data_IF_889135820335
#
_entry.id   IF_889135820335
#
_cell.length_a   1.000
_cell.length_b   1.000
_cell.length_c   1.000
_cell.angle_alpha   90.00
_cell.angle_beta   90.00
_cell.angle_gamma   90.00
#
_symmetry.space_group_name_H-M   'P 1'
#
loop_
_entity.id
_entity.type
_entity.pdbx_description
1 polymer ?
#
# COMPACT_ATOMS: atom_id res chain seq x y z
N UNK A 1 2.78 -63.76 -1.01
CA UNK A 1 3.45 -62.78 -0.28
C UNK A 1 3.41 -61.53 -0.62
N UNK A 2 2.85 -60.76 0.01
CA UNK A 2 2.64 -59.19 -0.49
C UNK A 2 3.96 -58.38 0.26
N UNK A 3 4.71 -57.84 -0.06
CA UNK A 3 5.65 -56.85 0.31
C UNK A 3 4.62 -55.63 0.39
N UNK A 4 5.12 -55.04 1.74
CA UNK A 4 4.96 -54.07 2.84
C UNK A 4 5.73 -53.04 1.50
N UNK A 5 4.93 -51.56 1.69
CA UNK A 5 5.90 -50.41 0.82
C UNK A 5 6.48 -49.48 2.16
N UNK A 6 7.82 -49.66 1.99
CA UNK A 6 9.14 -49.13 2.71
C UNK A 6 8.42 -47.80 3.68
N UNK A 7 8.30 -47.33 4.83
CA UNK A 7 7.60 -46.61 5.55
C UNK A 7 8.24 -45.02 5.15
N UNK A 8 9.75 -45.20 4.95
CA UNK A 8 10.85 -44.29 5.61
C UNK A 8 11.01 -42.96 4.30
N UNK A 9 10.00 -42.58 3.63
CA UNK A 9 9.95 -41.57 2.65
C UNK A 9 9.19 -40.32 3.19
N UNK A 10 8.37 -40.19 4.43
CA UNK A 10 7.77 -39.03 4.76
C UNK A 10 8.03 -38.32 5.94
N UNK A 11 9.10 -37.98 5.87
CA UNK A 11 10.10 -36.97 7.03
C UNK A 11 9.80 -35.84 6.11
N UNK A 12 8.62 -34.87 6.49
CA UNK A 12 8.61 -33.50 5.96
C UNK A 12 9.36 -32.56 7.02
N UNK A 13 10.81 -32.97 7.41
CA UNK A 13 11.44 -31.90 8.13
C UNK A 13 12.37 -30.96 6.89
N UNK A 14 12.07 -30.23 6.48
CA UNK A 14 12.95 -29.80 5.38
C UNK A 14 12.81 -28.04 5.39
N UNK A 15 11.87 -27.60 6.93
CA UNK A 15 11.79 -26.27 7.19
C UNK A 15 12.37 -26.36 8.33
N UNK A 16 12.95 -26.74 8.86
CA UNK A 16 13.82 -26.96 10.39
C UNK A 16 15.22 -26.30 10.47
N UNK A 17 16.09 -26.16 9.29
CA UNK A 17 17.36 -25.53 9.19
C UNK A 17 17.40 -23.80 9.38
N UNK A 18 16.60 -23.64 9.93
CA UNK A 18 16.93 -22.03 10.90
C UNK A 18 18.18 -21.92 11.62
N UNK A 19 19.38 -21.35 11.39
CA UNK A 19 20.54 -21.25 12.09
C UNK A 19 19.65 -21.30 13.43
N UNK A 20 20.63 -22.19 14.57
CA UNK A 20 20.18 -21.60 15.57
C UNK A 20 20.57 -20.25 16.29
N UNK A 21 20.00 -19.43 15.82
CA UNK A 21 20.28 -17.93 16.38
C UNK A 21 20.12 -18.66 18.06
N UNK A 22 21.47 -17.94 18.92
CA UNK A 22 21.38 -18.20 20.47
C UNK A 22 19.99 -17.51 20.98
N UNK A 23 19.44 -18.47 21.72
CA UNK A 23 18.25 -18.22 22.36
C UNK A 23 18.83 -16.93 23.44
N UNK A 24 18.63 -15.82 23.27
CA UNK A 24 18.68 -14.99 24.55
C UNK A 24 18.04 -15.15 25.60
N UNK A 25 17.76 -15.52 26.53
CA UNK A 25 17.01 -16.14 27.16
C UNK A 25 16.71 -14.67 27.73
N UNK A 26 15.67 -13.99 28.01
CA UNK A 26 14.82 -13.26 28.47
C UNK A 26 15.07 -12.93 30.01
N UNK A 27 15.49 -11.98 30.70
CA UNK A 27 15.96 -11.67 32.27
C UNK A 27 14.24 -12.34 32.39
N UNK A 28 14.90 -12.65 34.33
CA UNK A 28 13.79 -12.31 35.16
C UNK A 28 12.49 -11.61 34.85
N UNK A 29 13.10 -10.12 35.16
CA UNK A 29 12.59 -8.96 35.01
C UNK A 29 12.13 -8.67 33.54
N UNK A 30 12.43 -8.78 32.74
CA UNK A 30 11.79 -8.46 30.96
C UNK A 30 10.92 -9.64 30.94
N UNK A 31 10.78 -11.23 31.52
CA UNK A 31 9.72 -11.17 31.44
C UNK A 31 8.39 -11.04 32.03
N UNK A 32 8.56 -10.41 33.37
CA UNK A 32 7.94 -9.42 34.69
C UNK A 32 7.31 -8.73 34.17
N UNK A 33 7.95 -7.96 32.95
CA UNK A 33 7.62 -6.61 32.28
C UNK A 33 6.55 -6.83 31.06
N UNK A 34 6.89 -7.91 30.48
CA UNK A 34 6.25 -8.74 29.28
C UNK A 34 4.90 -8.94 30.24
N UNK A 35 5.00 -9.30 31.03
CA UNK A 35 3.68 -10.77 31.23
C UNK A 35 2.48 -9.07 32.32
N UNK A 36 3.31 -8.25 32.84
CA UNK A 36 2.52 -6.50 33.22
C UNK A 36 1.90 -6.08 31.82
N UNK A 37 2.54 -5.98 31.13
CA UNK A 37 1.89 -5.47 29.80
C UNK A 37 1.13 -6.37 29.28
N UNK A 38 1.08 -7.21 29.01
CA UNK A 38 0.12 -8.29 28.27
C UNK A 38 -1.28 -8.57 29.61
N UNK A 39 -0.68 -8.34 30.70
CA UNK A 39 -2.39 -8.02 31.85
C UNK A 39 -2.70 -6.95 31.59
N UNK A 40 -2.01 -5.48 31.06
CA UNK A 40 -2.91 -4.71 31.01
C UNK A 40 -3.64 -4.60 30.05
N UNK A 41 -3.14 -5.03 28.47
CA UNK A 41 -3.65 -5.15 27.77
C UNK A 41 -4.82 -5.99 27.60
N UNK A 42 -5.06 -7.22 28.53
CA UNK A 42 -5.94 -8.22 28.55
C UNK A 42 -7.25 -7.35 29.21
N UNK A 43 -6.36 -6.60 30.18
CA UNK A 43 -8.04 -5.67 31.57
C UNK A 43 -8.38 -4.51 30.92
N UNK A 44 -7.76 -4.19 29.48
CA UNK A 44 -7.71 -3.13 28.79
C UNK A 44 -9.20 -3.25 27.63
N UNK A 45 -8.63 -4.14 27.08
CA UNK A 45 -9.21 -5.41 26.19
C UNK A 45 -10.91 -5.63 26.93
N UNK A 46 -11.16 -6.51 28.13
CA UNK A 46 -12.13 -7.04 29.11
C UNK A 46 -12.87 -5.56 29.20
N UNK A 47 -12.31 -4.34 29.55
CA UNK A 47 -13.19 -3.38 30.01
C UNK A 47 -13.73 -2.60 28.73
N UNK A 48 -13.53 -3.01 27.73
CA UNK A 48 -14.16 -2.48 26.47
C UNK A 48 -14.91 -3.61 26.00
N UNK A 49 -14.49 -4.62 26.38
CA UNK A 49 -15.50 -6.29 25.89
C UNK A 49 -17.06 -5.68 27.32
N UNK A 50 -16.91 -5.42 28.13
CA UNK A 50 -17.59 -5.42 29.07
C UNK A 50 -18.66 -4.02 28.53
N UNK A 51 -17.81 -2.87 28.04
CA UNK A 51 -19.01 -1.75 27.74
C UNK A 51 -19.40 -1.74 26.51
N UNK A 52 -19.12 -2.48 25.55
CA UNK A 52 -19.77 -2.97 24.48
C UNK A 52 -20.70 -3.89 24.39
N UNK A 53 -20.68 -4.47 25.35
CA UNK A 53 -21.88 -6.02 25.56
C UNK A 53 -23.29 -5.88 25.69
N UNK A 54 -24.06 -4.95 25.94
CA UNK A 54 -24.96 -4.75 26.44
C UNK A 54 -25.99 -4.58 25.11
N UNK A 55 -25.54 -4.77 24.08
CA UNK A 55 -26.32 -4.67 22.68
C UNK A 55 -26.72 -5.55 21.56
N UNK A 56 -27.27 -5.17 20.51
CA UNK A 56 -27.02 -6.29 19.19
C UNK A 56 -25.24 -6.40 18.98
N UNK A 57 -25.61 -4.89 18.52
CA UNK A 57 -23.77 -4.58 18.26
C UNK A 57 -22.68 -5.12 19.32
N UNK A 58 -22.70 -5.51 20.45
CA UNK A 58 -21.86 -6.18 21.08
C UNK A 58 -21.58 -7.56 20.94
N UNK A 59 -23.26 -8.38 20.72
CA UNK A 59 -23.25 -9.82 19.95
C UNK A 59 -22.52 -10.15 18.94
N UNK A 60 -22.74 -9.18 18.03
CA UNK A 60 -22.24 -8.85 16.71
C UNK A 60 -20.56 -8.85 16.88
N UNK A 61 -20.13 -8.27 17.37
CA UNK A 61 -18.62 -7.70 17.43
C UNK A 61 -18.36 -8.68 18.66
N UNK A 62 -18.79 -9.36 19.98
CA UNK A 62 -18.06 -10.87 19.94
C UNK A 62 -17.71 -12.15 19.09
N UNK A 63 -19.12 -11.89 17.98
CA UNK A 63 -18.98 -13.02 17.09
C UNK A 63 -17.70 -12.68 16.09
N UNK A 64 -17.33 -11.19 15.60
CA UNK A 64 -16.08 -11.44 14.92
C UNK A 64 -14.62 -11.36 16.04
N UNK A 65 -14.91 -11.26 16.90
CA UNK A 65 -13.88 -11.80 18.21
C UNK A 65 -13.70 -13.25 18.19
N UNK A 66 -14.32 -14.25 17.90
CA UNK A 66 -14.31 -15.72 18.22
C UNK A 66 -14.41 -16.41 16.50
N UNK A 67 -13.42 -16.60 16.22
CA UNK A 67 -13.68 -17.40 14.57
C UNK A 67 -12.20 -17.73 14.26
N UNK A 68 -12.12 -18.00 13.05
CA UNK A 68 -10.75 -18.39 12.14
C UNK A 68 -10.34 -17.18 11.83
N UNK A 69 -11.09 -15.68 11.70
CA UNK A 69 -11.30 -14.28 10.98
C UNK A 69 -11.21 -13.47 12.00
N UNK A 70 -10.47 -13.67 13.72
CA UNK A 70 -10.43 -12.72 14.76
C UNK A 70 -10.28 -11.47 14.36
N UNK A 71 -10.75 -10.43 14.51
CA UNK A 71 -11.34 -9.05 14.34
C UNK A 71 -10.73 -8.24 15.83
N UNK A 72 -9.23 -7.61 16.26
CA UNK A 72 -8.68 -6.62 17.21
C UNK A 72 -8.55 -5.20 16.91
N UNK A 73 -9.06 -4.39 17.01
CA UNK A 73 -8.89 -3.24 16.42
C UNK A 73 -7.67 -3.01 16.64
N UNK A 74 -6.60 -3.30 18.09
CA UNK A 74 -5.50 -3.04 17.77
C UNK A 74 -4.47 -3.56 16.47
N UNK A 75 -4.64 -4.77 15.71
CA UNK A 75 -4.38 -5.17 14.51
C UNK A 75 -5.19 -4.35 13.45
N UNK A 76 -6.18 -4.42 13.37
CA UNK A 76 -6.77 -3.26 12.71
C UNK A 76 -6.48 -2.41 12.08
N UNK A 77 -5.97 -1.51 13.49
CA UNK A 77 -4.86 -0.17 13.04
C UNK A 77 -3.90 -0.55 12.60
N UNK A 78 -2.80 -1.40 13.00
CA UNK A 78 -1.66 -1.84 12.71
C UNK A 78 -1.95 -2.08 11.42
N UNK A 79 -3.03 -3.04 11.02
CA UNK A 79 -3.31 -3.45 9.41
C UNK A 79 -3.25 -2.27 8.73
N UNK A 80 -3.56 -0.70 8.86
CA UNK A 80 -4.32 0.32 8.28
C UNK A 80 -2.50 1.15 7.89
N UNK A 81 -1.54 0.68 8.74
CA UNK A 81 0.03 1.08 8.82
C UNK A 81 1.01 0.81 7.50
N UNK A 82 0.07 -0.91 7.70
CA UNK A 82 1.26 -1.52 7.08
C UNK A 82 1.16 -2.21 5.81
N UNK A 83 -0.28 -2.37 5.44
CA UNK A 83 -1.26 -2.73 4.16
C UNK A 83 -1.26 -1.84 3.56
N UNK A 84 -1.69 -0.72 3.84
CA UNK A 84 -2.77 0.21 2.95
C UNK A 84 -1.69 1.76 2.78
N UNK A 85 -0.64 1.73 3.51
CA UNK A 85 -0.12 2.56 2.97
C UNK A 85 0.52 3.07 1.59
N UNK A 86 0.87 1.99 1.11
CA UNK A 86 1.12 2.42 -0.49
C UNK A 86 -0.27 2.73 -1.61
N UNK A 87 -1.10 1.79 -1.22
CA UNK A 87 -2.57 2.02 -2.17
C UNK A 87 -3.11 3.66 -1.84
N UNK A 88 -2.50 4.23 -0.26
CA UNK A 88 -3.43 5.16 0.05
C UNK A 88 -2.67 6.24 -0.28
N UNK A 89 -1.36 6.35 -1.43
CA UNK A 89 -0.86 7.61 -1.73
C UNK A 89 -0.80 7.49 -3.28
N UNK A 90 -1.91 6.93 -3.95
CA UNK A 90 -2.30 6.20 -5.10
C UNK A 90 -2.62 7.57 -5.84
N UNK A 91 -3.85 8.27 -5.18
CA UNK A 91 -4.74 9.56 -5.14
C UNK A 91 -3.34 10.78 -5.41
N UNK A 92 -2.47 10.74 -4.86
CA UNK A 92 -1.55 12.00 -4.88
C UNK A 92 -0.80 11.80 -6.53
N UNK A 93 -1.16 10.64 -7.28
CA UNK A 93 -0.29 10.63 -8.70
C UNK A 93 -1.56 10.52 -9.74
N UNK A 94 -2.35 9.35 -9.02
CA UNK A 94 -2.80 8.90 -10.58
C UNK A 94 -3.80 9.79 -11.86
N UNK A 95 -4.45 10.76 -11.02
CA UNK A 95 -5.08 11.51 -11.88
C UNK A 95 -4.15 12.72 -12.54
N UNK A 96 -2.72 13.56 -12.12
CA UNK A 96 -2.52 13.86 -12.49
C UNK A 96 -1.55 13.27 -14.07
N UNK A 97 -0.92 11.69 -13.77
CA UNK A 97 -0.27 10.98 -14.25
C UNK A 97 -1.46 10.89 -15.47
N UNK A 98 -2.71 10.98 -15.40
CA UNK A 98 -4.10 10.98 -16.57
C UNK A 98 -3.86 12.18 -17.46
N UNK A 99 -3.70 13.18 -16.34
CA UNK A 99 -4.14 14.60 -17.42
C UNK A 99 -2.90 14.67 -18.26
N UNK A 100 -1.68 14.36 -17.42
CA UNK A 100 -0.29 14.73 -18.38
C UNK A 100 -0.55 13.88 -19.37
N UNK A 101 -1.00 12.42 -19.48
CA UNK A 101 -0.91 11.34 -20.80
C UNK A 101 -2.37 11.69 -21.89
N UNK A 102 -3.67 12.89 -21.43
CA UNK A 102 -4.20 13.53 -21.94
C UNK A 102 -3.46 14.79 -22.38
N UNK A 103 -2.17 15.25 -22.42
CA UNK A 103 -2.10 16.54 -22.60
C UNK A 103 -2.29 17.97 -21.97
N UNK A 104 -3.00 17.67 -20.82
CA UNK A 104 -3.41 18.91 -20.00
C UNK A 104 -4.58 18.63 -19.74
N UNK A 105 -5.41 19.06 -18.76
CA UNK A 105 -6.60 19.69 -18.44
C UNK A 105 -7.00 20.28 -19.31
N UNK A 106 -6.57 21.14 -20.68
CA UNK A 106 -7.36 21.64 -21.61
C UNK A 106 -8.58 20.60 -22.31
N UNK A 107 -7.22 19.52 -22.46
CA UNK A 107 -7.68 18.45 -23.52
C UNK A 107 -7.92 16.90 -23.06
N UNK A 108 -8.39 17.60 -21.55
CA UNK A 108 -9.53 16.33 -21.14
C UNK A 108 -10.95 16.76 -21.03
N UNK A 109 -11.24 16.06 -21.69
CA UNK A 109 -12.64 16.28 -22.36
C UNK A 109 -14.16 15.79 -20.63
N UNK A 110 -15.06 15.78 -20.67
CA UNK A 110 -16.25 14.84 -19.52
C UNK A 110 -16.16 13.24 -20.07
N UNK A 111 -15.73 13.09 -21.47
CA UNK A 111 -15.88 11.31 -21.34
C UNK A 111 -14.18 11.12 -21.25
N UNK A 112 -13.72 11.38 -21.43
CA UNK A 112 -12.04 11.52 -20.65
C UNK A 112 -11.92 10.62 -19.46
N UNK A 113 -12.74 12.12 -18.59
CA UNK A 113 -12.71 12.35 -17.00
C UNK A 113 -13.68 10.80 -16.27
N UNK A 114 -14.82 10.48 -16.97
CA UNK A 114 -15.52 9.45 -16.89
C UNK A 114 -15.33 8.67 -17.42
N UNK A 115 -14.43 8.22 -18.12
CA UNK A 115 -13.94 7.17 -18.52
C UNK A 115 -12.85 7.00 -17.32
N UNK A 116 -11.78 7.35 -16.85
CA UNK A 116 -10.72 7.04 -15.75
C UNK A 116 -11.41 7.05 -14.79
N UNK A 117 -12.14 7.61 -14.10
CA UNK A 117 -12.86 7.43 -12.78
C UNK A 117 -13.82 6.13 -13.11
N UNK A 118 -14.46 5.74 -14.03
CA UNK A 118 -14.97 4.20 -14.35
C UNK A 118 -13.59 3.15 -14.47
N UNK A 119 -13.09 3.58 -14.89
CA UNK A 119 -11.71 2.40 -15.42
C UNK A 119 -10.40 2.35 -13.64
N UNK A 120 -10.63 3.64 -13.16
CA UNK A 120 -10.30 3.03 -11.50
C UNK A 120 -10.71 2.69 -10.54
N UNK A 121 -11.87 3.20 -10.93
CA UNK A 121 -13.09 2.25 -9.73
C UNK A 121 -13.59 0.58 -9.85
N UNK A 122 -13.83 0.58 -11.12
CA UNK A 122 -13.67 -0.95 -11.72
C UNK A 122 -12.16 -1.66 -11.74
N UNK A 123 -10.86 -1.16 -11.22
CA UNK A 123 -9.76 -1.89 -11.28
C UNK A 123 -9.79 -2.01 -9.71
N UNK A 124 -9.30 -1.16 -8.65
CA UNK A 124 -9.98 -0.76 -7.80
C UNK A 124 -10.69 -1.91 -6.93
N UNK A 125 -12.62 -2.73 -7.69
CA UNK A 125 -12.89 -3.63 -7.74
C UNK A 125 -12.60 -4.70 -7.89
N UNK A 126 -11.91 -4.78 -9.34
CA UNK A 126 -11.68 -6.42 -9.77
C UNK A 126 -10.68 -6.80 -9.01
N UNK A 127 -9.50 -5.80 -9.28
CA UNK A 127 -7.89 -6.23 -8.92
C UNK A 127 -8.43 -6.42 -7.28
N UNK A 128 -8.27 -5.12 -6.70
CA UNK A 128 -8.24 -5.47 -4.97
C UNK A 128 -9.50 -5.50 -4.03
N UNK A 129 -10.72 -5.83 -4.91
CA UNK A 129 -11.33 -6.60 -3.74
C UNK A 129 -11.85 -7.68 -4.55
N UNK A 130 -11.64 -8.14 -5.64
CA UNK A 130 -12.49 -9.15 -5.96
C UNK A 130 -11.06 -10.38 -6.02
N UNK A 131 -10.15 -9.67 -6.62
CA UNK A 131 -8.96 -11.25 -7.00
C UNK A 131 -8.00 -11.07 -5.43
N UNK A 132 -7.80 -9.84 -4.88
CA UNK A 132 -7.13 -9.95 -3.23
C UNK A 132 -8.28 -10.17 -2.33
N UNK A 133 -9.09 -9.23 -2.00
CA UNK A 133 -9.73 -9.42 -0.58
C UNK A 133 -10.53 -10.53 -1.30
N UNK A 134 -11.33 -11.13 -2.16
CA UNK A 134 -12.47 -12.09 -1.83
C UNK A 134 -11.38 -13.06 -2.21
N UNK A 135 -10.78 -13.56 -3.14
CA UNK A 135 -10.26 -14.71 -3.71
C UNK A 135 -8.81 -15.09 -2.97
N UNK A 136 -8.15 -14.30 -3.19
CA UNK A 136 -6.09 -14.72 -2.97
C UNK A 136 -6.23 -15.02 -1.65
N UNK A 137 -6.86 -13.81 -0.76
CA UNK A 137 -6.77 -14.03 0.91
C UNK A 137 -7.29 -15.01 1.54
N UNK A 138 -8.11 -16.18 0.54
CA UNK A 138 -8.61 -17.48 1.12
C UNK A 138 -7.75 -18.64 0.82
N UNK A 139 -6.34 -18.16 -0.32
CA UNK A 139 -5.07 -19.28 -0.36
C UNK A 139 -4.22 -18.96 0.38
N UNK A 140 -4.15 -19.30 1.83
CA UNK A 140 -2.93 -19.55 2.54
C UNK A 140 -2.32 -20.76 2.72
N UNK A 141 -0.77 -20.60 2.59
CA UNK A 141 -0.36 -21.75 3.22
C UNK A 141 0.47 -21.21 4.39
N UNK A 142 -0.38 -22.24 5.81
CA UNK A 142 -0.16 -21.91 6.47
C UNK A 142 -0.44 -21.10 7.93
N UNK A 143 -1.17 -20.43 7.34
CA UNK A 143 -1.78 -18.87 7.39
C UNK A 143 -0.74 -17.20 6.49
N UNK A 144 -0.02 -18.13 5.66
CA UNK A 144 0.51 -16.65 5.47
C UNK A 144 0.42 -16.66 3.76
N UNK A 145 0.52 -15.57 3.50
CA UNK A 145 0.18 -15.43 1.79
C UNK A 145 1.16 -14.64 1.00
N UNK A 146 1.25 -14.37 0.11
CA UNK A 146 2.35 -13.83 -1.21
C UNK A 146 2.63 -14.76 -2.35
N UNK A 147 3.31 -13.91 -3.32
CA UNK A 147 3.38 -14.91 -4.13
C UNK A 147 4.31 -16.60 -4.30
N UNK A 148 5.29 -16.25 -3.23
CA UNK A 148 5.88 -17.40 -3.25
C UNK A 148 5.31 -18.61 -2.16
N UNK A 149 4.55 -17.95 -1.29
CA UNK A 149 3.53 -19.00 -0.65
C UNK A 149 2.54 -19.59 -1.64
N UNK A 150 1.74 -18.92 -2.53
CA UNK A 150 1.01 -19.54 -3.39
C UNK A 150 1.89 -20.60 -4.36
N UNK A 151 3.03 -19.86 -4.88
CA UNK A 151 3.66 -20.82 -5.56
C UNK A 151 4.13 -22.09 -4.83
N UNK A 152 4.60 -22.13 -3.54
CA UNK A 152 4.45 -23.10 -2.72
C UNK A 152 3.53 -24.58 -2.68
N UNK A 153 2.38 -23.75 -2.64
CA UNK A 153 1.19 -24.85 -2.80
C UNK A 153 0.96 -25.21 -4.14
N UNK A 154 1.57 -24.73 -5.40
CA UNK A 154 0.60 -25.61 -6.94
C UNK A 154 2.22 -26.40 -6.88
N UNK A 155 3.70 -25.89 -6.75
CA UNK A 155 4.85 -26.56 -7.08
C UNK A 155 4.51 -27.19 -7.77
N UNK A 156 4.28 -28.40 -7.71
CA UNK A 156 4.15 -29.79 -7.56
C UNK A 156 3.32 -30.56 -8.41
N UNK A 157 2.51 -29.06 -9.18
CA UNK A 157 1.78 -29.50 -10.54
C UNK A 157 2.85 -29.51 -11.74
N UNK A 158 3.87 -28.85 -11.51
CA UNK A 158 4.98 -28.60 -12.81
C UNK A 158 5.95 -27.62 -12.37
N UNK A 159 7.09 -27.73 -13.17
CA UNK A 159 8.00 -26.90 -12.61
C UNK A 159 7.77 -25.92 -13.13
N UNK A 160 7.17 -25.67 -14.44
CA UNK A 160 7.16 -24.12 -15.03
C UNK A 160 6.65 -23.32 -14.37
N UNK A 161 5.61 -23.68 -13.53
CA UNK A 161 5.04 -22.85 -11.85
C UNK A 161 5.84 -21.39 -11.74
N UNK A 162 7.23 -22.12 -11.74
CA UNK A 162 8.59 -21.70 -11.17
C UNK A 162 9.09 -20.04 -11.87
N UNK A 163 8.26 -20.19 -13.30
CA UNK A 163 8.89 -19.14 -14.09
C UNK A 163 7.57 -17.85 -13.93
N UNK A 164 6.26 -17.57 -13.91
CA UNK A 164 5.60 -17.17 -13.58
C UNK A 164 5.34 -16.46 -12.25
N UNK A 165 6.26 -17.67 -11.10
CA UNK A 165 6.05 -16.88 -9.69
C UNK A 165 7.62 -16.31 -9.40
N UNK A 166 8.50 -16.53 -10.15
CA UNK A 166 9.98 -15.65 -10.37
C UNK A 166 9.63 -14.36 -11.08
N UNK A 167 8.62 -14.28 -12.26
CA UNK A 167 7.96 -13.06 -13.00
C UNK A 167 7.45 -12.15 -11.93
N UNK A 168 6.70 -12.76 -11.20
CA UNK A 168 5.59 -11.77 -9.76
C UNK A 168 6.72 -11.50 -8.58
N UNK A 169 7.77 -12.15 -8.35
CA UNK A 169 9.14 -11.57 -7.65
C UNK A 169 9.60 -10.52 -8.03
N UNK A 170 9.94 -10.80 -9.40
CA UNK A 170 10.94 -9.65 -9.93
C UNK A 170 9.79 -8.51 -10.02
N UNK A 171 8.66 -8.49 -10.56
CA UNK A 171 7.96 -7.43 -10.38
C UNK A 171 7.56 -6.82 -9.38
N UNK A 172 7.40 -7.71 -8.27
CA UNK A 172 7.09 -6.92 -6.87
C UNK A 172 8.58 -6.08 -6.55
N UNK A 173 9.67 -6.77 -6.44
CA UNK A 173 11.29 -6.10 -6.08
C UNK A 173 10.71 -4.74 -6.95
N UNK A 174 10.67 -4.66 -8.23
CA UNK A 174 10.93 -3.52 -9.54
C UNK A 174 9.41 -2.38 -8.88
N UNK A 175 8.34 -3.07 -8.12
CA UNK A 175 7.51 -1.88 -7.61
C UNK A 175 8.26 -1.61 -6.17
N UNK A 176 8.72 -2.27 -5.82
CA UNK A 176 9.17 -1.40 -4.34
C UNK A 176 10.09 -0.69 -4.86
N UNK A 177 10.70 -0.34 -6.04
CA UNK A 177 11.98 0.76 -6.20
C UNK A 177 10.97 1.70 -6.83
N UNK A 178 9.78 1.62 -7.87
CA UNK A 178 9.18 2.87 -8.55
C UNK A 178 8.45 3.47 -7.59
N UNK A 179 8.11 2.48 -6.76
CA UNK A 179 6.36 3.05 -5.81
C UNK A 179 6.64 4.21 -4.84
N UNK A 180 8.37 3.83 -4.07
CA UNK A 180 8.41 4.65 -3.28
C UNK A 180 8.85 6.14 -3.78
N UNK A 181 9.83 5.89 -4.81
CA UNK A 181 10.35 7.16 -5.51
C UNK A 181 8.97 8.03 -6.13
N UNK A 182 7.89 7.56 -6.14
CA UNK A 182 6.51 7.80 -6.75
C UNK A 182 5.98 9.00 -5.77
N UNK A 183 5.26 8.13 -5.00
CA UNK A 183 5.17 8.41 -4.34
C UNK A 183 5.87 9.89 -2.94
N UNK A 184 6.86 9.41 -2.90
CA UNK A 184 7.68 10.53 -1.86
C UNK A 184 7.70 11.87 -2.86
N UNK A 185 8.04 11.81 -4.00
CA UNK A 185 8.17 12.64 -5.51
C UNK A 185 6.86 13.47 -5.45
N UNK A 186 5.61 12.71 -5.62
CA UNK A 186 4.57 13.35 -5.47
C UNK A 186 3.97 14.32 -4.48
N UNK A 187 4.49 13.30 -2.97
CA UNK A 187 3.51 14.21 -1.65
C UNK A 187 4.85 15.75 -1.69
N UNK A 188 6.04 15.60 -2.30
CA UNK A 188 7.02 16.97 -2.09
C UNK A 188 6.61 18.02 -3.45
N UNK A 189 5.74 17.40 -4.55
CA UNK A 189 5.44 18.50 -5.20
C UNK A 189 4.41 19.04 -4.46
N UNK A 190 3.75 18.71 -3.87
CA UNK A 190 2.71 19.30 -3.25
C UNK A 190 3.20 21.04 -2.51
N UNK A 191 4.59 21.00 -2.47
CA UNK A 191 5.30 21.98 -0.91
C UNK A 191 5.12 23.06 -2.76
N UNK A 192 5.63 22.55 -3.56
CA UNK A 192 5.26 23.80 -4.94
C UNK A 192 3.86 24.31 -4.88
N UNK A 193 2.68 23.74 -4.31
CA UNK A 193 1.69 24.59 -4.12
C UNK A 193 1.30 25.36 -3.34
N UNK A 194 2.21 25.73 -2.40
CA UNK A 194 2.12 26.92 -0.95
C UNK A 194 2.83 27.79 -1.34
N UNK A 195 1.89 28.96 -0.94
CA UNK A 195 2.32 30.32 -1.76
C UNK A 195 3.61 30.84 -0.89
N UNK A 196 4.35 30.66 -0.15
CA UNK A 196 5.35 30.63 0.56
C UNK A 196 6.67 30.00 -0.14
N UNK A 197 6.25 29.07 -0.14
CA UNK A 197 7.18 28.28 -1.38
C UNK A 197 6.94 28.26 -2.42
N UNK A 198 6.35 28.82 -3.35
CA UNK A 198 6.52 28.71 -4.78
C UNK A 198 7.31 29.17 -5.80
N UNK A 199 7.41 30.45 -4.95
CA UNK A 199 8.57 31.52 -5.81
C UNK A 199 9.95 30.61 -5.46
N UNK A 200 10.14 30.03 -4.77
CA UNK A 200 11.57 28.95 -4.23
C UNK A 200 11.70 27.71 -5.41
N UNK A 201 10.44 27.16 -5.28
CA UNK A 201 10.53 26.06 -5.90
C UNK A 201 10.72 26.51 -7.63
N UNK A 202 10.01 27.79 -7.92
CA UNK A 202 10.36 28.20 -9.35
C UNK A 202 11.68 28.52 -9.75
N UNK A 203 12.32 29.17 -9.12
CA UNK A 203 13.85 29.73 -8.65
C UNK A 203 14.75 28.49 -8.87
N UNK A 204 14.36 27.38 -8.33
CA UNK A 204 15.65 26.32 -7.64
C UNK A 204 14.97 24.83 -8.43
N UNK A 205 14.44 24.59 -9.76
CA UNK A 205 13.53 23.41 -10.21
C UNK A 205 13.93 22.46 -10.04
N UNK A 206 15.24 22.25 -9.23
CA UNK A 206 16.02 20.47 -8.80
C UNK A 206 15.62 20.64 -7.42
N UNK A 207 14.72 21.44 -6.75
CA UNK A 207 14.63 21.49 -5.28
C UNK A 207 13.77 20.32 -5.40
N UNK A 208 12.75 20.25 -5.41
CA UNK A 208 11.68 18.74 -5.04
C UNK A 208 12.37 17.41 -5.74
N UNK A 209 13.35 17.54 -6.38
CA UNK A 209 14.53 16.25 -6.49
C UNK A 209 15.53 16.41 -5.49
N UNK A 210 16.12 17.33 -4.77
CA UNK A 210 16.93 17.36 -3.54
C UNK A 210 16.30 16.78 -2.46
N UNK A 211 15.02 17.27 -2.81
CA UNK A 211 14.12 16.97 -1.37
C UNK A 211 13.77 15.18 -0.75
N UNK A 212 13.33 15.22 -2.65
CA UNK A 212 13.39 13.05 -2.75
C UNK A 212 13.77 12.56 -2.34
N UNK A 213 15.45 12.83 -2.38
CA UNK A 213 16.51 12.30 -2.48
C UNK A 213 17.08 12.12 -0.71
N UNK A 214 17.31 13.79 -0.04
CA UNK A 214 17.12 13.40 0.80
C UNK A 214 16.20 12.69 2.02
N UNK A 215 15.00 12.42 1.78
CA UNK A 215 14.13 11.68 2.59
C UNK A 215 14.09 10.57 2.12
N UNK A 216 14.58 9.99 1.05
CA UNK A 216 14.78 8.57 0.09
C UNK A 216 16.65 8.30 1.48
N UNK A 217 17.34 8.96 1.30
CA UNK A 217 18.24 8.91 1.50
C UNK A 217 18.36 8.42 3.70
N UNK A 218 17.93 9.13 4.18
CA UNK A 218 17.34 9.65 5.55
C UNK A 218 16.31 8.19 5.51
N UNK A 219 15.54 7.56 5.29
CA UNK A 219 14.51 6.36 5.43
C UNK A 219 15.31 5.36 5.46
N UNK A 220 16.05 4.82 3.84
CA UNK A 220 17.18 3.78 4.25
C UNK A 220 18.18 3.74 5.26
N UNK A 221 18.96 4.95 5.57
CA UNK A 221 19.92 4.77 6.61
C UNK A 221 18.97 4.25 8.02
N UNK A 222 18.03 5.16 8.34
CA UNK A 222 17.04 4.17 9.69
C UNK A 222 16.46 3.11 9.72
N UNK A 223 16.93 2.80 8.20
CA UNK A 223 15.96 1.18 8.52
C UNK A 223 16.75 0.03 9.25
N UNK A 224 18.01 0.46 9.21
CA UNK A 224 18.71 -1.13 10.00
C UNK A 224 18.50 -0.87 11.68
N UNK A 225 17.54 -0.26 11.98
CA UNK A 225 17.33 0.13 13.35
C UNK A 225 16.04 -0.45 13.87
N UNK A 226 15.43 -1.29 12.73
CA UNK A 226 14.10 -1.62 12.32
C UNK A 226 12.76 -0.81 13.06
N UNK A 227 11.66 -0.61 12.61
CA UNK A 227 10.28 0.05 12.62
C UNK A 227 9.10 -0.58 13.75
N UNK A 228 9.65 -1.96 14.56
CA UNK A 228 8.73 -2.36 15.85
C UNK A 228 7.75 -1.15 16.17
N UNK A 229 8.49 -0.03 17.25
CA UNK A 229 7.75 0.72 18.06
C UNK A 229 6.53 1.45 16.90
N UNK A 230 7.31 1.56 15.87
CA UNK A 230 6.74 2.84 14.77
C UNK A 230 5.12 2.44 14.20
N UNK A 231 5.42 1.13 14.18
CA UNK A 231 4.43 0.48 13.61
C UNK A 231 2.56 0.54 14.59
N UNK A 232 2.52 0.84 15.20
CA UNK A 232 1.33 1.54 16.07
C UNK A 232 0.75 2.82 15.91
N UNK A 233 2.07 3.83 15.59
CA UNK A 233 2.10 5.12 15.03
C UNK A 233 1.56 5.42 13.64
N UNK A 234 2.13 4.28 12.61
CA UNK A 234 1.83 4.11 11.32
C UNK A 234 0.25 4.06 11.11
N UNK A 235 -0.39 2.88 12.00
CA UNK A 235 -1.70 2.82 11.73
C UNK A 235 -2.40 4.03 11.80
N UNK A 236 -2.31 4.44 13.01
CA UNK A 236 -3.26 6.14 13.19
C UNK A 236 -2.46 7.33 12.62
N UNK A 237 -1.87 7.51 11.66
CA UNK A 237 -1.49 8.20 10.87
C UNK A 237 -2.35 8.25 9.72
N UNK A 238 -2.24 6.84 9.17
CA UNK A 238 -2.70 6.23 8.31
C UNK A 238 -4.32 5.85 8.35
N UNK A 239 -4.89 6.16 9.55
CA UNK A 239 -6.22 6.20 9.70
C UNK A 239 -6.59 7.93 9.30
N UNK A 240 -5.78 8.72 10.03
CA UNK A 240 -6.07 10.26 9.68
C UNK A 240 -5.51 10.30 7.92
N UNK A 241 -4.76 9.97 7.48
CA UNK A 241 -4.69 9.85 6.08
C UNK A 241 -6.06 9.72 5.27
N UNK A 242 -6.33 8.46 5.81
CA UNK A 242 -7.86 8.03 4.73
C UNK A 242 -9.03 8.86 5.37
N UNK A 243 -9.14 9.09 6.54
CA UNK A 243 -10.13 9.96 7.07
C UNK A 243 -10.00 11.55 6.08
N UNK A 244 -8.59 11.81 5.74
CA UNK A 244 -8.53 12.99 5.54
C UNK A 244 -8.69 13.05 3.96
N UNK A 245 -8.55 11.74 2.85
CA UNK A 245 -8.61 11.37 1.51
C UNK A 245 -10.21 11.73 1.26
N UNK A 246 -10.77 11.20 2.37
CA UNK A 246 -12.28 10.60 2.30
C UNK A 246 -13.24 12.33 2.68
N UNK A 247 -13.05 12.92 3.50
CA UNK A 247 -13.42 14.26 3.92
C UNK A 247 -13.09 14.80 2.46
N UNK A 248 -11.88 15.13 1.92
CA UNK A 248 -11.25 16.46 0.82
C UNK A 248 -12.32 15.70 -0.29
N UNK A 249 -12.52 14.34 -0.46
CA UNK A 249 -13.02 13.70 -1.82
C UNK A 249 -14.57 14.17 -1.56
N UNK A 250 -15.04 13.85 -0.75
CA UNK A 250 -16.62 14.43 -0.23
C UNK A 250 -16.83 15.28 -0.52
N UNK A 251 -15.93 16.66 -0.05
CA UNK A 251 -16.38 17.97 -0.08
C UNK A 251 -16.31 18.65 -1.85
N UNK A 252 -15.64 18.33 -2.31
CA UNK A 252 -15.13 18.64 -3.82
C UNK A 252 -16.46 17.61 -4.70
N UNK A 253 -16.61 16.22 -4.37
CA UNK A 253 -17.39 15.50 -5.27
C UNK A 253 -18.77 16.32 -4.82
N UNK A 254 -19.47 16.92 -3.89
CA UNK A 254 -20.38 17.78 -3.57
C UNK A 254 -20.67 18.68 -4.46
N UNK A 255 -19.82 18.99 -5.14
CA UNK A 255 -20.23 20.30 -5.96
C UNK A 255 -20.30 19.71 -7.73
N UNK A 256 -20.31 18.74 -8.39
CA UNK A 256 -20.58 17.73 -9.17
C UNK A 256 -20.98 16.48 -9.03
N UNK A 257 -22.19 15.79 -8.45
CA UNK A 257 -22.81 14.49 -8.19
C UNK A 257 -22.64 13.98 -9.74
N UNK A 258 -22.65 14.44 -10.53
CA UNK A 258 -23.01 13.86 -12.08
C UNK A 258 -21.75 13.14 -12.44
N UNK A 259 -20.42 12.67 -11.76
CA UNK A 259 -18.93 12.25 -11.95
C UNK A 259 -19.75 10.75 -11.93
N UNK A 260 -20.48 10.56 -10.57
CA UNK A 260 -20.89 9.45 -10.23
C UNK A 260 -22.18 8.11 -11.08
N UNK A 261 -22.08 8.75 -12.72
CA UNK A 261 -22.42 8.16 -13.54
C UNK A 261 -20.98 7.62 -14.41
N UNK A 262 -20.27 7.61 -13.94
CA UNK A 262 -18.94 6.89 -13.99
C UNK A 262 -18.61 5.15 -13.31
N UNK A 263 -19.63 5.18 -11.84
CA UNK A 263 -20.02 3.63 -11.62
C UNK A 263 -20.57 3.03 -12.80
N UNK A 264 -21.02 3.03 -13.47
CA UNK A 264 -21.49 2.45 -14.78
C UNK A 264 -20.13 1.70 -15.07
N UNK A 265 -19.40 0.98 -15.31
CA UNK A 265 -18.55 0.36 -16.59
C UNK A 265 -18.53 0.84 -18.05
N UNK A 266 -19.32 1.47 -18.93
CA UNK A 266 -19.57 1.64 -20.10
C UNK A 266 -18.75 2.35 -20.22
N UNK A 267 -18.52 3.31 -19.53
CA UNK A 267 -17.94 4.70 -19.54
C UNK A 267 -16.62 4.70 -19.89
N UNK A 268 -16.14 3.73 -18.63
CA UNK A 268 -14.64 2.95 -18.87
C UNK A 268 -14.24 2.23 -20.37
N UNK A 269 -15.10 1.08 -20.69
CA UNK A 269 -15.19 0.21 -21.89
C UNK A 269 -14.87 1.47 -22.96
N UNK A 270 -15.84 2.31 -23.03
CA UNK A 270 -16.42 3.17 -24.18
C UNK A 270 -14.97 4.19 -23.90
N UNK A 271 -14.22 4.38 -23.18
CA UNK A 271 -13.50 5.62 -23.33
C UNK A 271 -12.09 4.89 -23.83
N UNK A 272 -12.03 3.74 -23.46
CA UNK A 272 -10.59 2.86 -23.53
C UNK A 272 -10.20 2.89 -25.35
N UNK A 273 -11.56 2.82 -25.98
CA UNK A 273 -11.41 2.61 -27.89
C UNK A 273 -11.73 4.27 -28.27
N UNK A 274 -11.82 5.19 -27.10
CA UNK A 274 -12.81 6.41 -27.88
C UNK A 274 -10.81 7.12 -28.87
N UNK A 275 -11.79 8.14 -29.66
CA UNK A 275 -10.89 8.74 -29.99
C UNK A 275 -10.29 9.68 -28.88
N UNK A 276 -10.68 10.03 -27.66
CA UNK A 276 -10.82 10.94 -26.83
C UNK A 276 -9.83 10.39 -25.63
N UNK A 277 -9.25 9.33 -25.89
CA UNK A 277 -8.17 8.59 -25.44
C UNK A 277 -6.65 9.00 -26.55
N UNK A 278 -6.20 9.91 -25.87
CA UNK A 278 -4.79 10.08 -26.27
C UNK A 278 -3.61 9.41 -25.80
N UNK A 279 -3.72 8.81 -24.93
CA UNK A 279 -3.01 7.56 -24.56
C UNK A 279 -3.34 6.67 -25.19
N UNK A 280 -4.13 6.04 -25.69
CA UNK A 280 -4.92 4.80 -26.11
C UNK A 280 -5.12 3.50 -24.93
N UNK A 281 -4.38 2.44 -25.11
CA UNK A 281 -4.87 1.38 -24.45
C UNK A 281 -3.48 1.73 -23.17
N UNK A 282 -2.39 2.55 -23.44
CA UNK A 282 -0.91 2.82 -22.28
C UNK A 282 -2.19 3.45 -21.09
N UNK A 283 -3.45 4.20 -21.15
CA UNK A 283 -4.04 4.58 -20.26
C UNK A 283 -4.14 3.57 -19.08
N UNK A 284 -4.34 2.16 -19.60
CA UNK A 284 -4.60 1.52 -18.71
C UNK A 284 -3.29 1.33 -17.68
N UNK A 285 -1.78 1.74 -17.80
CA UNK A 285 -0.65 2.40 -17.20
C UNK A 285 -1.02 3.05 -15.83
N UNK A 286 -1.71 3.61 -16.38
CA UNK A 286 -1.98 5.00 -15.01
C UNK A 286 -2.97 4.34 -14.47
N UNK A 287 -4.09 3.78 -15.02
CA UNK A 287 -4.66 3.33 -14.18
C UNK A 287 -5.01 2.65 -13.82
N UNK A 288 -3.52 1.59 -13.59
CA UNK A 288 -2.96 0.61 -12.33
C UNK A 288 -2.23 1.06 -11.30
N UNK A 289 -1.94 2.72 -11.88
CA UNK A 289 -1.54 3.09 -10.78
C UNK A 289 -1.96 3.27 -9.54
N UNK A 290 -3.42 3.18 -9.36
CA UNK A 290 -4.37 3.13 -8.61
C UNK A 290 -4.57 1.63 -7.61
N UNK A 291 -4.05 1.08 -8.26
CA UNK A 291 -4.01 -0.30 -7.45
C UNK A 291 -2.89 -0.66 -6.95
N UNK A 292 -1.71 0.44 -7.39
CA UNK A 292 -0.39 -0.39 -6.56
C UNK A 292 -0.52 -0.63 -4.93
N UNK A 293 0.05 -1.52 -4.62
CA UNK A 293 -0.20 -2.31 -3.41
C UNK A 293 -0.83 -2.71 -2.91
N UNK A 294 -1.66 -3.10 -3.58
CA UNK A 294 -2.93 -4.06 -3.24
C UNK A 294 -2.61 -5.80 -3.28
N UNK A 295 -1.28 -6.05 -3.53
CA UNK A 295 -0.55 -7.38 -3.41
C UNK A 295 -0.28 -7.29 -1.89
N UNK A 296 -0.02 -5.99 -0.99
CA UNK A 296 0.23 -5.96 0.16
C UNK A 296 -0.81 -7.09 1.37
N UNK A 297 -2.08 -6.08 0.62
CA UNK A 297 -3.15 -6.89 1.23
C UNK A 297 -3.36 -8.80 1.29
N UNK A 298 -2.11 -9.55 0.39
CA UNK A 298 -2.49 -10.84 0.63
C UNK A 298 -1.07 -11.20 1.15
N UNK A 299 0.42 -10.73 0.95
CA UNK A 299 1.97 -10.97 1.42
C UNK A 299 1.34 -10.61 3.16
N UNK A 300 0.81 -9.59 3.49
CA UNK A 300 1.05 -9.78 4.66
C UNK A 300 -0.16 -9.86 5.77
N UNK A 301 -0.76 -10.55 5.18
CA UNK A 301 -2.09 -11.25 6.03
C UNK A 301 -1.50 -11.83 7.05
N UNK A 302 -0.68 -12.75 6.90
CA UNK A 302 0.14 -13.57 8.22
C UNK A 302 0.61 -12.97 8.99
N UNK A 303 0.55 -11.15 8.72
CA UNK A 303 1.31 -10.61 9.87
C UNK A 303 -0.24 -9.90 10.94
N UNK A 304 -0.89 -9.50 10.11
CA UNK A 304 -2.17 -8.49 10.47
C UNK A 304 -3.11 -9.47 10.81
N UNK A 305 -3.56 -10.44 10.07
CA UNK A 305 -4.71 -11.65 10.19
C UNK A 305 -5.68 -10.99 9.08
N UNK A 306 -6.37 -11.93 8.33
CA UNK A 306 -7.34 -11.86 7.49
C UNK A 306 -8.52 -10.89 7.56
N UNK A 307 -9.38 -11.54 9.01
CA UNK A 307 -10.21 -10.65 9.81
C UNK A 307 -9.96 -9.02 9.34
N UNK A 308 -9.11 -8.93 10.12
CA UNK A 308 -8.37 -6.76 10.48
C UNK A 308 -8.36 -6.77 8.76
N UNK A 309 -8.21 -7.25 7.64
CA UNK A 309 -7.85 -6.88 6.25
C UNK A 309 -9.47 -6.63 5.95
N UNK A 310 -10.29 -7.80 5.80
CA UNK A 310 -11.73 -7.90 5.82
C UNK A 310 -12.33 -6.35 6.91
N UNK A 311 -12.39 -6.53 7.64
CA UNK A 311 -12.95 -5.25 8.65
C UNK A 311 -12.49 -3.75 7.83
N UNK A 312 -11.12 -3.35 7.46
CA UNK A 312 -10.78 -2.46 7.20
C UNK A 312 -10.78 -1.96 5.52
N UNK A 313 -10.85 -2.87 4.81
CA UNK A 313 -11.26 -2.91 3.83
C UNK A 313 -12.10 -1.76 2.87
N UNK A 314 -13.59 -2.20 3.45
CA UNK A 314 -14.39 -1.40 3.41
C UNK A 314 -14.39 0.26 3.03
N UNK A 315 -13.71 0.59 4.50
CA UNK A 315 -13.28 2.10 4.62
C UNK A 315 -12.17 2.43 3.83
N UNK A 316 -11.37 2.19 3.14
CA UNK A 316 -10.19 2.37 2.19
C UNK A 316 -11.00 2.51 0.95
N UNK A 317 -11.57 1.54 0.72
CA UNK A 317 -12.45 1.78 -0.48
C UNK A 317 -13.05 2.95 -0.66
N UNK A 318 -14.00 3.14 0.56
CA UNK A 318 -15.00 3.73 0.12
C UNK A 318 -13.88 5.54 -0.01
N UNK A 319 -12.82 5.42 1.02
CA UNK A 319 -12.20 6.81 1.05
C UNK A 319 -11.16 7.12 -0.41
N UNK A 320 -10.90 6.04 -0.84
CA UNK A 320 -10.20 6.00 -2.45
C UNK A 320 -11.10 6.32 -3.20
N UNK A 321 -12.43 5.41 -3.22
CA UNK A 321 -13.31 6.04 -4.21
C UNK A 321 -14.05 7.82 -4.20
N UNK A 322 -14.13 8.04 -2.51
CA UNK A 322 -14.65 9.16 -2.56
C UNK A 322 -12.99 10.37 -3.11
N UNK A 323 -12.22 10.05 -2.83
CA UNK A 323 -11.24 11.02 -3.31
C UNK A 323 -11.16 11.06 -5.27
N UNK A 324 -11.16 9.74 -5.42
CA UNK A 324 -10.86 9.65 -6.97
C UNK A 324 -11.87 10.49 -7.35
N UNK A 325 -13.27 10.16 -7.27
CA UNK A 325 -14.56 11.31 -7.68
C UNK A 325 -14.52 12.51 -7.48
N UNK A 326 -14.25 12.94 -5.80
CA UNK A 326 -13.77 14.09 -5.74
C UNK A 326 -12.72 15.28 -6.42
N UNK A 327 -11.78 14.49 -7.27
CA UNK A 327 -10.28 15.17 -8.19
C UNK A 327 -11.16 14.85 -9.78
N UNK A 328 -12.01 14.08 -9.73
CA UNK A 328 -12.63 14.13 -10.74
C UNK A 328 -13.82 15.30 -11.57
N UNK A 329 -14.38 15.24 -10.37
CA UNK A 329 -15.46 16.33 -10.22
C UNK A 329 -14.60 18.06 -9.81
N UNK A 330 -13.38 17.96 -9.46
CA UNK A 330 -12.57 19.46 -9.41
C UNK A 330 -12.00 19.61 -11.02
N UNK A 331 -11.49 18.53 -11.41
CA UNK A 331 -11.40 18.34 -12.83
C UNK A 331 -12.27 18.91 -13.85
N UNK A 332 -13.77 18.53 -13.96
CA UNK A 332 -14.59 18.97 -14.68
C UNK A 332 -14.79 20.37 -14.90
N UNK A 333 -15.34 20.85 -13.35
CA UNK A 333 -15.18 21.90 -13.09
C UNK A 333 -14.40 23.26 -13.05
N UNK A 334 -13.06 22.62 -13.62
CA UNK A 334 -12.02 23.51 -13.43
C UNK A 334 -11.18 23.68 -14.97
N UNK A 335 -11.52 22.49 -16.02
CA UNK A 335 -11.79 22.60 -17.40
C UNK A 335 -11.47 23.93 -17.97
N UNK A 336 -12.24 24.61 -17.88
CA UNK A 336 -12.38 26.04 -18.78
C UNK A 336 -11.59 27.26 -17.86
N UNK A 337 -11.28 26.85 -16.90
CA UNK A 337 -10.21 27.89 -15.93
C UNK A 337 -9.20 27.97 -16.97
N UNK A 338 -8.57 29.48 -16.83
CA UNK A 338 -7.39 29.96 -18.09
C UNK A 338 -6.13 29.74 -17.11
N UNK A 339 -6.07 29.56 -15.79
CA UNK A 339 -5.32 29.45 -14.73
C UNK A 339 -4.79 27.89 -14.74
N UNK A 340 -5.47 27.08 -15.07
CA UNK A 340 -4.95 26.11 -15.03
C UNK A 340 -4.78 25.25 -16.99
N UNK A 341 -5.01 25.79 -17.73
CA UNK A 341 -4.91 24.80 -18.65
C UNK A 341 -3.44 25.16 -19.19
N UNK A 342 -2.85 26.05 -18.67
CA UNK A 342 -1.66 26.29 -19.25
C UNK A 342 -0.70 25.52 -17.91
N UNK A 343 -0.86 25.07 -17.12
CA UNK A 343 -0.35 24.63 -16.12
C UNK A 343 0.58 23.40 -15.89
N UNK A 344 1.71 23.29 -16.24
CA UNK A 344 2.12 21.90 -16.42
C UNK A 344 2.38 21.16 -15.54
N UNK A 345 2.23 19.89 -14.98
CA UNK A 345 2.36 19.16 -14.30
C UNK A 345 1.10 19.14 -13.20
N UNK A 346 -0.25 19.54 -13.32
CA UNK A 346 -1.10 20.07 -12.85
C UNK A 346 -1.02 19.12 -12.15
N UNK A 347 -1.11 18.83 -10.61
CA UNK A 347 -1.78 18.07 -10.23
C UNK A 347 -3.53 18.43 -9.02
N UNK A 348 -4.55 17.99 -9.53
CA UNK A 348 -5.66 17.95 -9.12
C UNK A 348 -5.65 17.68 -7.68
N UNK A 349 -5.03 16.61 -7.07
CA UNK A 349 -5.09 16.71 -5.73
C UNK A 349 -4.99 17.43 -4.59
N UNK A 350 -3.93 18.44 -5.04
CA UNK A 350 -3.63 19.68 -4.00
C UNK A 350 -4.45 20.62 -4.76
N UNK A 351 -4.62 20.68 -5.74
CA UNK A 351 -5.56 21.92 -6.15
C UNK A 351 -6.66 21.87 -6.08
N UNK A 352 -7.66 20.96 -5.74
CA UNK A 352 -9.00 21.01 -5.52
C UNK A 352 -8.77 21.36 -3.78
N UNK A 353 -8.20 21.56 -3.17
CA UNK A 353 -7.95 21.93 -1.85
C UNK A 353 -7.90 23.53 -1.54
N UNK A 354 -8.52 24.35 -0.74
CA UNK A 354 -8.38 25.61 -0.28
C UNK A 354 -6.69 25.71 -0.06
N UNK A 355 -5.83 26.97 0.30
CA UNK A 355 -4.49 27.00 0.41
C UNK A 355 -3.95 26.48 1.95
N UNK A 356 -5.15 26.71 2.93
CA UNK A 356 -4.71 26.79 4.19
C UNK A 356 -4.59 25.07 4.48
N UNK A 357 -5.90 24.15 4.27
CA UNK A 357 -6.17 22.30 3.82
C UNK A 357 -4.73 22.27 3.50
N UNK A 358 -4.18 22.98 2.10
CA UNK A 358 -2.83 22.21 1.65
C UNK A 358 -1.72 22.25 2.75
N UNK A 359 -1.25 22.85 3.22
CA UNK A 359 -0.87 22.54 4.45
C UNK A 359 -0.05 21.74 5.32
N UNK A 360 -1.85 21.11 5.27
CA UNK A 360 -1.82 19.68 6.51
C UNK A 360 -1.94 18.69 5.33
N UNK A 361 -2.64 18.90 4.04
CA UNK A 361 -2.41 18.04 3.26
C UNK A 361 -0.65 17.42 3.14
N UNK A 362 -0.13 18.37 2.69
CA UNK A 362 0.77 18.09 2.40
C UNK A 362 2.07 17.72 3.14
N UNK A 363 1.80 17.71 4.64
CA UNK A 363 2.43 16.88 5.88
C UNK A 363 1.97 15.95 5.95
N UNK A 364 0.68 15.33 5.80
CA UNK A 364 0.05 14.28 5.77
C UNK A 364 0.55 13.33 4.61
N UNK A 365 0.83 14.02 3.36
CA UNK A 365 0.82 13.19 2.15
C UNK A 365 2.48 12.30 2.32
N UNK A 366 3.31 13.33 2.78
CA UNK A 366 4.56 13.38 3.25
C UNK A 366 5.08 12.32 4.04
N UNK A 367 4.30 12.05 4.89
CA UNK A 367 4.06 11.28 6.40
C UNK A 367 4.18 9.99 5.53
N UNK A 368 2.79 9.89 5.18
CA UNK A 368 1.72 8.68 4.85
C UNK A 368 3.18 8.09 3.37
N UNK A 369 3.45 9.03 2.30
CA UNK A 369 4.60 8.64 1.67
C UNK A 369 6.01 7.97 2.06
N UNK A 370 6.85 8.11 3.29
CA UNK A 370 7.11 7.73 4.07
C UNK A 370 6.97 5.96 4.61
N UNK A 371 5.32 6.64 4.97
CA UNK A 371 5.20 5.27 6.06
C UNK A 371 4.79 3.81 4.60
N UNK A 372 4.31 4.40 3.83
CA UNK A 372 4.47 3.50 2.55
C UNK A 372 5.47 2.63 1.94
N UNK A 373 6.82 4.09 1.75
CA UNK A 373 8.00 3.33 1.49
C UNK A 373 8.84 2.32 2.06
N UNK A 374 8.29 2.53 3.68
CA UNK A 374 8.79 2.14 4.43
C UNK A 374 8.35 0.38 4.64
N UNK A 375 7.08 0.06 4.40
CA UNK A 375 5.89 -1.29 4.02
C UNK A 375 6.69 -2.32 2.90
N UNK A 376 6.88 -1.56 1.95
CA UNK A 376 7.27 -1.56 0.17
C UNK A 376 8.76 -2.30 0.46
N UNK A 377 9.60 -1.35 1.63
CA UNK A 377 11.13 -1.85 1.80
C UNK A 377 11.19 -2.99 2.61
N UNK A 378 10.04 -3.31 3.50
CA UNK A 378 10.03 -4.68 4.48
C UNK A 378 9.62 -5.74 3.72
N UNK A 379 8.20 -5.50 2.99
CA UNK A 379 8.18 -6.29 1.25
C UNK A 379 9.67 -6.94 0.74
N UNK A 380 10.00 -6.04 0.29
CA UNK A 380 11.20 -6.57 -0.32
C UNK A 380 12.17 -7.25 0.07
N UNK A 381 12.12 -7.11 1.70
CA UNK A 381 13.57 -7.70 2.24
C UNK A 381 12.80 -9.18 2.43
N UNK A 382 11.41 -9.02 2.95
CA UNK A 382 10.78 -10.89 2.99
C UNK A 382 10.71 -11.54 1.92
N UNK A 383 10.33 -10.93 0.53
CA UNK A 383 10.34 -11.27 -0.95
C UNK A 383 11.31 -12.02 -0.95
N UNK A 384 12.82 -11.29 -1.21
CA UNK A 384 14.14 -11.51 -1.25
C UNK A 384 14.49 -12.97 -0.15
N UNK A 385 14.50 -12.92 1.16
CA UNK A 385 14.53 -13.55 2.11
C UNK A 385 13.70 -15.31 1.61
N UNK A 386 12.21 -15.24 1.49
CA UNK A 386 11.94 -16.58 0.49
C UNK A 386 12.18 -17.21 -0.76
N UNK A 387 12.57 -15.83 -1.48
CA UNK A 387 13.29 -16.08 -3.12
C UNK A 387 14.67 -17.22 -2.48
N UNK A 388 15.30 -16.95 -1.52
CA UNK A 388 16.32 -17.46 -1.03
C UNK A 388 16.43 -18.50 -0.60
N UNK A 389 15.24 -18.60 0.37
CA UNK A 389 14.72 -20.18 0.84
C UNK A 389 14.40 -20.94 0.21
N UNK A 390 13.66 -20.56 -1.36
CA UNK A 390 13.74 -21.14 -2.65
C UNK A 390 14.70 -21.92 -3.50
N UNK A 391 15.99 -21.14 -3.21
CA UNK A 391 17.35 -21.33 -3.71
C UNK A 391 17.27 -20.29 -5.18
N UNK A 392 16.46 -19.73 -5.37
CA UNK A 392 16.59 -18.53 -6.19
C UNK A 392 17.42 -17.51 -6.32
N UNK A 393 17.54 -16.95 -5.00
CA UNK A 393 19.09 -16.05 -4.97
C UNK A 393 19.91 -16.62 -4.19
N UNK A 394 21.31 -15.58 -3.88
CA UNK A 394 22.08 -16.54 -3.41
C UNK A 394 21.72 -16.00 -1.76
N UNK A 395 22.34 -16.57 -0.80
CA UNK A 395 22.34 -16.38 0.64
C UNK A 395 22.91 -15.01 0.77
N UNK A 396 22.54 -13.87 1.05
CA UNK A 396 22.71 -12.50 1.69
C UNK A 396 22.58 -12.40 3.28
N UNK A 397 23.53 -12.29 3.47
CA UNK A 397 23.12 -11.42 4.91
C UNK A 397 22.11 -10.88 5.69
N UNK A 398 21.24 -11.72 6.43
CA UNK A 398 20.01 -11.35 6.99
C UNK A 398 20.06 -11.09 8.13
N UNK A 399 20.03 -9.72 8.58
CA UNK A 399 20.05 -9.15 10.13
C UNK A 399 18.53 -9.21 10.67
N UNK A 400 18.24 -9.67 11.93
CA UNK A 400 17.02 -9.43 12.66
C UNK A 400 17.08 -8.13 13.54
N UNK A 401 16.52 -6.95 13.34
CA UNK A 401 16.89 -5.58 13.54
C UNK A 401 15.94 -5.66 15.35
N UNK A 402 14.12 -6.20 15.03
CA UNK A 402 13.39 -6.22 15.99
C UNK A 402 13.56 -7.40 16.90
N UNK A 403 13.13 -7.28 18.12
CA UNK A 403 12.72 -8.62 18.97
C UNK A 403 11.58 -9.45 18.98
N UNK A 404 10.56 -9.01 17.71
CA UNK A 404 9.97 -9.55 17.38
C UNK A 404 10.04 -10.34 15.75
N UNK A 405 9.38 -11.37 15.87
CA UNK A 405 9.38 -12.38 14.65
C UNK A 405 8.68 -11.78 13.67
N UNK A 406 9.26 -11.29 12.62
CA UNK A 406 9.12 -10.73 11.31
C UNK A 406 9.64 -9.41 10.28
N UNK A 407 10.50 -8.77 11.24
CA UNK A 407 11.16 -7.64 10.75
C UNK A 407 12.44 -8.50 10.42
N UNK A 408 12.90 -8.36 9.12
CA UNK A 408 14.24 -8.72 8.35
C UNK A 408 15.10 -7.35 7.73
N UNK A 409 15.99 -7.70 7.87
CA UNK A 409 16.86 -6.35 6.81
C UNK A 409 18.06 -7.18 6.87
N UNK A 410 18.20 -6.52 5.01
CA UNK A 410 19.60 -7.10 4.53
C UNK A 410 20.05 -6.17 3.65
N UNK A 411 21.13 -5.66 4.15
CA UNK A 411 21.97 -4.88 3.80
C UNK A 411 22.40 -4.24 2.80
N UNK A 412 22.69 -5.48 1.76
CA UNK A 412 22.64 -5.62 0.58
C UNK A 412 21.56 -4.98 -0.42
N UNK A 413 20.19 -5.69 -0.04
CA UNK A 413 18.95 -5.30 -0.80
C UNK A 413 18.89 -3.70 -0.58
N UNK A 414 18.57 -3.58 0.82
CA UNK A 414 18.87 -1.95 1.41
C UNK A 414 19.52 -0.80 0.15
N UNK A 415 20.85 -1.11 0.09
CA UNK A 415 21.27 -0.04 -0.44
C UNK A 415 21.15 -0.44 -1.67
N UNK A 416 21.84 -1.57 -2.88
CA UNK A 416 20.54 -1.45 -3.98
C UNK A 416 19.40 -0.76 -4.31
N UNK A 417 18.69 -0.90 -3.28
CA UNK A 417 17.16 -0.14 -3.41
C UNK A 417 17.22 1.11 -3.60
N UNK A 418 18.06 1.71 -2.43
CA UNK A 418 17.94 3.17 -2.35
C UNK A 418 18.92 3.84 -3.19
N UNK A 419 20.09 3.15 -4.02
CA UNK A 419 20.65 3.61 -5.21
C UNK A 419 19.38 3.66 -6.41
N UNK A 420 19.02 2.35 -6.46
CA UNK A 420 17.76 2.45 -7.76
C UNK A 420 16.89 3.39 -6.93
N UNK A 421 16.49 3.88 -6.06
CA UNK A 421 15.57 4.68 -6.29
C UNK A 421 16.08 6.19 -6.08
N UNK A 422 17.31 6.56 -6.28
CA UNK A 422 17.99 7.66 -6.55
C UNK A 422 17.90 7.79 -8.04
N UNK A 423 18.34 6.73 -8.76
CA UNK A 423 18.59 6.89 -10.36
C UNK A 423 17.38 7.25 -10.87
N UNK A 424 16.33 6.43 -10.57
CA UNK A 424 14.80 6.90 -10.90
C UNK A 424 14.34 8.02 -10.46
N UNK A 425 14.78 8.78 -9.59
CA UNK A 425 14.48 10.06 -9.57
C UNK A 425 14.89 11.40 -9.87
N UNK A 426 15.91 11.02 -10.59
CA UNK A 426 16.74 11.74 -11.44
C UNK A 426 15.99 12.19 -12.53
N UNK A 427 15.64 13.34 -12.99
CA UNK A 427 15.33 13.81 -14.23
C UNK A 427 16.09 13.56 -15.89
N UNK A 428 15.29 12.28 -16.34
CA UNK A 428 16.12 11.83 -17.49
C UNK A 428 16.04 12.85 -18.73
#
# INVERSE_FOLDING_TARGET
MAQKPDETLLRADTFTNVPKVSRRTLTKEEREELAKQQAAETKEAEKLAKTASKGAIGRWWRRLQSGPNKISLGMAIVALGVVYGDIGTSPLYTAQTFLSGQGGIANTDREAVLGMLSLVFWSITLITTVKYVLIAMRIDNKGEGGIFALYSLIRRHGAWLAIPAMLGGAAFLADSVLTPAVSISSAVEGLKTLPPLEALFKENGNLTLMITVVIIVVLFSVQSRGTESIGRVFGSVVLVWFTFLAVVGAVNLSGDWSVLAALNPVYGVKFLFSPHNAAGIAVMGTVFLSTTGAEALYSDMGHVGRGNIYFTWPFIKVALVFNYFGQGAWILKNQNNPEYQHMEGLNPFFQMMDPNVRYVAVILSVTAGIIASQALITGAFTMVSEATGLNWMPHLQVRYPARTRGQLYIPVINWVLCLSLIHISEPT
#
